data_IF_104999318724
#
_entry.id   IF_104999318724
#
_cell.length_a   1.000
_cell.length_b   1.000
_cell.length_c   1.000
_cell.angle_alpha   90.00
_cell.angle_beta   90.00
_cell.angle_gamma   90.00
#
_symmetry.space_group_name_H-M   'P 1'
#
loop_
_entity.id
_entity.type
_entity.pdbx_description
1 polymer ?
#
# COMPACT_ATOMS: atom_id res chain seq x y z
N UNK A 1 4.75 -11.06 -39.73
CA UNK A 1 4.93 -12.71 -39.09
C UNK A 1 6.50 -12.68 -38.71
N UNK A 2 6.52 -12.27 -37.23
CA UNK A 2 7.77 -12.74 -36.66
C UNK A 2 7.94 -12.40 -35.00
N UNK A 3 7.68 -13.44 -34.36
CA UNK A 3 7.48 -12.83 -33.00
C UNK A 3 8.18 -13.86 -31.96
N UNK A 4 8.65 -14.15 -31.24
CA UNK A 4 9.16 -12.48 -29.88
C UNK A 4 10.58 -13.33 -29.57
N UNK A 5 11.08 -12.22 -29.12
CA UNK A 5 12.69 -12.27 -28.03
C UNK A 5 12.55 -11.22 -27.22
N UNK A 6 11.57 -11.21 -26.03
CA UNK A 6 12.43 -11.50 -25.02
C UNK A 6 11.59 -11.94 -23.71
N UNK A 7 11.52 -12.89 -23.20
CA UNK A 7 10.88 -13.00 -22.27
C UNK A 7 12.20 -13.52 -21.20
N UNK A 8 13.14 -13.41 -21.20
CA UNK A 8 14.65 -13.80 -20.33
C UNK A 8 15.12 -12.95 -19.89
N UNK A 9 14.98 -11.22 -19.92
CA UNK A 9 15.67 -10.51 -18.92
C UNK A 9 14.63 -10.34 -18.12
N UNK A 10 13.50 -10.44 -18.05
CA UNK A 10 12.35 -9.78 -16.73
C UNK A 10 12.46 -11.05 -15.64
N UNK A 11 13.46 -11.97 -15.91
CA UNK A 11 13.45 -12.47 -14.53
C UNK A 11 14.69 -12.46 -13.67
N UNK A 12 15.67 -11.82 -14.22
CA UNK A 12 16.86 -11.58 -14.11
C UNK A 12 16.58 -9.75 -12.60
N UNK A 13 16.08 -9.35 -13.01
CA UNK A 13 15.72 -7.91 -12.32
C UNK A 13 14.87 -8.37 -11.20
N UNK A 14 14.32 -9.09 -10.88
CA UNK A 14 13.28 -9.08 -9.92
C UNK A 14 14.16 -9.99 -8.41
N UNK A 15 15.34 -10.08 -8.89
CA UNK A 15 16.38 -10.43 -7.75
C UNK A 15 17.26 -9.58 -6.85
N UNK A 16 17.11 -8.11 -7.37
CA UNK A 16 17.93 -7.22 -7.15
C UNK A 16 17.29 -5.60 -6.00
N UNK A 17 16.33 -5.97 -5.96
CA UNK A 17 15.26 -5.64 -5.22
C UNK A 17 15.26 -6.37 -3.37
N UNK A 18 16.51 -5.79 -2.56
CA UNK A 18 16.30 -6.08 -1.86
C UNK A 18 15.02 -5.77 -0.51
N UNK A 19 14.64 -6.91 0.27
CA UNK A 19 13.30 -6.92 1.08
C UNK A 19 13.55 -5.53 1.71
N UNK A 20 13.78 -4.16 1.61
CA UNK A 20 13.66 -3.00 2.47
C UNK A 20 12.31 -2.60 2.53
N UNK A 21 12.17 -2.02 3.55
CA UNK A 21 10.68 -1.75 4.24
C UNK A 21 10.65 -0.33 3.51
N UNK A 22 9.35 0.21 2.51
CA UNK A 22 9.24 1.34 1.75
C UNK A 22 9.96 2.60 2.47
N UNK A 23 10.27 3.40 1.93
CA UNK A 23 11.15 4.84 2.65
C UNK A 23 10.37 5.96 3.77
N UNK A 24 8.93 5.51 3.29
CA UNK A 24 7.92 6.40 4.34
C UNK A 24 7.43 6.37 5.40
N UNK A 25 7.85 6.08 6.91
CA UNK A 25 7.80 5.82 8.17
C UNK A 25 6.42 6.92 8.44
N UNK A 26 5.65 6.11 8.62
CA UNK A 26 4.44 7.55 8.93
C UNK A 26 4.38 7.06 10.97
N UNK A 27 4.38 5.74 11.33
CA UNK A 27 4.09 5.41 13.17
C UNK A 27 4.23 3.80 13.58
N UNK A 28 3.49 3.48 13.98
CA UNK A 28 3.29 2.49 14.70
C UNK A 28 1.68 1.99 15.24
N UNK A 29 1.14 0.58 14.77
CA UNK A 29 -0.17 0.38 14.98
C UNK A 29 -0.52 1.14 16.56
N UNK A 30 -1.22 1.50 17.14
CA UNK A 30 -1.95 2.04 18.42
C UNK A 30 -1.83 0.75 19.35
N UNK A 31 -1.24 0.55 20.84
CA UNK A 31 -1.20 -0.23 21.35
C UNK A 31 -3.43 -0.63 21.71
N UNK A 32 -3.50 -1.72 21.49
CA UNK A 32 -4.91 -2.10 21.81
C UNK A 32 -5.63 -2.04 20.54
N UNK A 33 -5.11 -1.45 19.91
CA UNK A 33 -6.26 -1.69 17.80
C UNK A 33 -5.41 -3.00 17.78
N UNK A 34 -6.53 -3.54 16.73
CA UNK A 34 -5.91 -4.42 15.89
C UNK A 34 -6.15 -4.60 14.13
N UNK A 35 -5.39 -5.34 12.99
CA UNK A 35 -5.31 -5.24 12.07
C UNK A 35 -7.05 -5.05 11.34
N UNK A 36 -7.93 -5.79 12.17
CA UNK A 36 -9.36 -5.43 11.87
C UNK A 36 -9.89 -5.05 12.02
N UNK A 37 -9.92 -3.71 13.03
CA UNK A 37 -10.30 -2.73 13.19
C UNK A 37 -9.75 -1.31 12.54
N UNK A 38 -8.26 -1.74 12.01
CA UNK A 38 -7.90 -0.54 11.40
C UNK A 38 -8.39 -1.12 10.09
N UNK A 39 -8.28 -2.41 9.46
CA UNK A 39 -8.91 -2.14 7.97
C UNK A 39 -10.42 -1.87 7.92
N UNK A 40 -11.40 -1.93 8.94
CA UNK A 40 -12.44 -1.74 8.93
C UNK A 40 -12.64 0.21 8.89
N UNK A 41 -12.19 0.79 9.76
CA UNK A 41 -12.01 2.24 9.55
C UNK A 41 -11.47 2.71 8.43
N UNK A 42 -10.42 2.36 7.66
CA UNK A 42 -10.06 2.72 6.33
C UNK A 42 -10.50 2.41 5.23
N UNK A 43 -11.31 1.58 5.38
CA UNK A 43 -12.27 0.53 4.46
C UNK A 43 -13.69 1.94 4.26
N UNK A 44 -14.30 2.11 5.75
CA UNK A 44 -15.53 2.41 5.55
C UNK A 44 -15.69 3.91 5.85
N UNK A 45 -14.51 4.35 6.82
CA UNK A 45 -14.14 6.32 6.43
C UNK A 45 -13.46 7.34 5.30
N UNK A 46 -12.45 5.83 4.75
CA UNK A 46 -11.73 6.43 4.00
C UNK A 46 -11.78 5.85 2.20
N UNK A 47 -12.23 4.93 2.28
CA UNK A 47 -12.48 4.21 0.95
C UNK A 47 -11.14 2.91 1.01
N UNK A 48 -10.08 3.07 1.23
CA UNK A 48 -9.12 2.17 1.04
C UNK A 48 -9.46 0.59 0.85
N UNK A 49 -9.07 0.34 -0.15
CA UNK A 49 -9.32 -1.18 -0.64
C UNK A 49 -7.98 -1.66 -0.14
N UNK A 50 -8.07 -3.26 -0.74
CA UNK A 50 -6.81 -4.23 -0.53
C UNK A 50 -5.99 -4.31 -2.14
N UNK A 51 -4.81 -3.82 -2.24
CA UNK A 51 -3.77 -3.65 -3.20
C UNK A 51 -2.90 -5.29 -3.75
N UNK A 52 -3.37 -6.00 -3.83
CA UNK A 52 -2.70 -7.32 -4.30
C UNK A 52 -1.76 -7.16 -5.47
N UNK A 53 -0.57 -6.54 -4.77
CA UNK A 53 0.68 -6.69 -5.33
C UNK A 53 2.03 -7.18 -4.61
N UNK A 54 2.17 -8.96 -6.19
CA UNK A 54 2.86 -9.80 -5.79
C UNK A 54 4.07 -9.39 -5.20
N UNK A 55 4.45 -8.57 -4.16
CA UNK A 55 5.48 -7.77 -3.54
C UNK A 55 5.10 -8.31 -2.47
N UNK A 56 5.48 -9.55 -1.83
CA UNK A 56 5.63 -9.43 -0.66
C UNK A 56 6.55 -9.55 0.34
N UNK A 57 7.00 -8.39 0.85
CA UNK A 57 8.15 -8.54 1.80
C UNK A 57 7.63 -8.91 2.77
N UNK A 58 8.24 -10.37 3.88
CA UNK A 58 8.12 -11.18 4.43
C UNK A 58 7.74 -10.69 5.81
N UNK A 59 7.66 -9.52 6.01
CA UNK A 59 7.31 -8.69 7.19
C UNK A 59 5.57 -8.28 7.18
N UNK A 60 5.92 -7.78 5.82
CA UNK A 60 4.27 -7.47 5.57
C UNK A 60 3.33 -7.91 5.89
N UNK A 61 2.02 -7.13 6.55
CA UNK A 61 1.06 -8.00 7.28
C UNK A 61 -0.37 -7.24 6.26
N UNK A 62 -0.29 -6.06 5.79
CA UNK A 62 -1.26 -5.40 5.26
C UNK A 62 -0.87 -4.13 4.32
N UNK A 63 -1.18 -4.38 3.09
CA UNK A 63 -0.86 -3.42 2.04
C UNK A 63 -2.39 -3.12 1.34
N UNK A 64 -2.76 -1.79 1.80
CA UNK A 64 -4.26 -1.07 1.16
C UNK A 64 -3.59 -0.04 0.38
N UNK A 65 -4.33 0.40 -0.82
CA UNK A 65 -4.22 1.39 -1.55
C UNK A 65 -6.17 2.54 -1.43
N UNK A 66 -5.69 3.55 -1.19
CA UNK A 66 -6.81 4.52 -1.47
C UNK A 66 -6.36 5.27 -2.62
N UNK A 67 -7.46 5.09 -4.00
CA UNK A 67 -7.55 6.10 -5.32
C UNK A 67 -7.48 7.39 -5.06
N UNK A 68 -6.66 8.31 -5.17
CA UNK A 68 -7.19 9.91 -4.80
C UNK A 68 -7.69 10.92 -6.30
N UNK A 69 -7.03 10.02 -7.25
CA UNK A 69 -7.26 10.22 -8.89
C UNK A 69 -7.41 9.01 -9.84
N UNK A 70 -7.57 8.96 -11.52
CA UNK A 70 -7.33 7.67 -11.97
C UNK A 70 -5.96 7.69 -12.08
N UNK A 71 -5.30 8.92 -11.47
CA UNK A 71 -3.38 9.28 -11.81
C UNK A 71 -2.76 8.65 -10.74
N UNK A 72 -3.29 9.01 -9.24
CA UNK A 72 -2.59 9.51 -8.44
C UNK A 72 -3.47 8.38 -7.02
N UNK A 73 -2.60 7.94 -6.25
CA UNK A 73 -3.13 7.21 -5.26
C UNK A 73 -1.97 7.04 -3.57
N UNK A 74 -3.27 6.55 -2.50
CA UNK A 74 -2.15 6.36 -1.36
C UNK A 74 -2.16 5.18 -1.30
N UNK A 75 -0.58 4.59 -1.08
CA UNK A 75 -0.75 3.30 -0.66
C UNK A 75 -0.07 3.18 0.98
N UNK A 76 -0.75 1.91 1.68
CA UNK A 76 -0.42 2.00 3.09
C UNK A 76 -0.06 1.16 3.12
N UNK A 77 1.23 0.45 4.17
CA UNK A 77 1.75 -0.85 4.42
C UNK A 77 1.68 -1.13 6.13
N UNK A 78 1.54 -1.93 6.54
CA UNK A 78 1.54 -2.64 8.20
C UNK A 78 2.45 -3.71 8.03
N UNK A 79 3.18 -3.97 9.18
CA UNK A 79 4.15 -4.68 9.28
C UNK A 79 4.67 -5.51 10.22
N UNK A 80 4.80 -6.72 10.47
CA UNK A 80 4.22 -7.87 11.40
C UNK A 80 4.66 -7.19 13.03
N UNK A 81 5.70 -6.33 12.85
CA UNK A 81 6.71 -5.50 14.56
C UNK A 81 5.43 -4.13 14.49
N UNK A 82 4.20 -4.04 13.92
CA UNK A 82 3.25 -3.43 13.89
C UNK A 82 3.74 -2.12 13.23
N UNK A 83 4.87 -1.82 12.78
CA UNK A 83 5.45 -0.37 11.85
C UNK A 83 4.44 -0.14 10.86
N UNK A 84 3.91 0.92 10.65
CA UNK A 84 3.18 1.55 9.33
C UNK A 84 3.69 2.18 9.08
N UNK A 85 3.98 2.16 7.26
CA UNK A 85 4.74 3.20 6.46
C UNK A 85 3.68 3.55 5.31
N UNK A 86 4.04 4.48 4.49
CA UNK A 86 2.96 4.54 3.06
C UNK A 86 3.82 6.20 2.45
N UNK A 87 2.85 6.01 1.31
CA UNK A 87 3.37 7.20 0.64
C UNK A 87 2.18 7.19 -1.21
N UNK A 88 2.03 8.42 -1.49
CA UNK A 88 1.60 8.93 -2.37
C UNK A 88 2.32 8.80 -3.27
N UNK A 89 1.62 7.71 -4.59
CA UNK A 89 2.27 7.80 -6.02
C UNK A 89 1.46 7.57 -7.21
N UNK A 90 1.69 7.49 -8.20
CA UNK A 90 1.09 7.23 -9.57
C UNK A 90 0.72 6.20 -9.24
N UNK A 91 -0.89 5.87 -9.91
CA UNK A 91 -1.17 4.80 -10.07
C UNK A 91 -0.40 4.00 -11.35
N UNK A 92 -0.41 2.52 -11.09
CA UNK A 92 0.34 1.42 -11.89
C UNK A 92 -0.79 1.72 -13.56
N UNK A 93 -1.88 2.14 -13.62
CA UNK A 93 -2.42 1.94 -14.83
C UNK A 93 -2.24 3.43 -15.36
N UNK A 94 -1.82 4.74 -14.85
CA UNK A 94 -1.75 5.56 -15.64
C UNK A 94 -0.12 5.92 -15.93
N UNK A 95 1.01 5.08 -15.61
CA UNK A 95 2.22 4.89 -15.83
C UNK A 95 3.01 3.63 -15.77
N UNK A 96 2.38 2.74 -16.74
CA UNK A 96 3.25 1.01 -16.71
C UNK A 96 4.76 1.39 -16.61
N UNK A 97 5.35 2.10 -17.33
CA UNK A 97 6.73 2.06 -17.26
C UNK A 97 7.38 2.30 -15.94
N UNK A 98 6.59 3.64 -15.00
CA UNK A 98 7.78 4.05 -14.39
C UNK A 98 7.15 3.89 -12.84
N UNK A 99 6.33 3.29 -13.05
CA UNK A 99 5.82 2.04 -11.52
C UNK A 99 7.09 1.09 -11.27
N UNK A 100 7.81 0.71 -12.04
CA UNK A 100 9.32 0.13 -11.44
C UNK A 100 10.49 1.12 -10.86
N UNK A 101 10.29 2.36 -11.03
CA UNK A 101 11.52 3.18 -10.69
C UNK A 101 11.25 4.22 -9.35
N UNK A 102 9.88 3.95 -8.50
CA UNK A 102 9.83 5.02 -7.48
C UNK A 102 10.12 6.62 -8.18
N UNK A 103 9.67 6.71 -9.47
CA UNK A 103 9.48 7.85 -9.73
C UNK A 103 8.39 8.87 -9.13
N UNK A 104 8.77 9.53 -8.13
CA UNK A 104 7.59 10.66 -7.29
C UNK A 104 6.99 9.91 -6.32
N UNK A 105 7.36 9.21 -5.66
CA UNK A 105 7.09 8.82 -4.27
C UNK A 105 7.02 10.04 -3.12
N UNK A 106 5.67 10.50 -2.86
CA UNK A 106 5.40 11.21 -1.84
C UNK A 106 5.16 10.99 -0.03
N UNK A 107 5.78 11.38 1.08
CA UNK A 107 5.55 10.69 1.97
C UNK A 107 3.93 10.63 2.47
N UNK A 108 3.28 12.04 2.28
CA UNK A 108 1.89 12.75 2.68
C UNK A 108 1.75 12.62 3.87
N UNK A 109 2.90 12.89 5.22
CA UNK A 109 2.63 12.41 6.69
C UNK A 109 1.29 12.69 7.54
N UNK A 110 1.14 14.23 6.42
CA UNK A 110 -0.55 14.54 7.26
C UNK A 110 -1.76 13.66 7.02
N UNK A 111 -2.08 13.69 5.40
CA UNK A 111 -2.89 12.94 5.44
C UNK A 111 -3.16 11.66 5.63
N UNK A 112 -2.09 10.82 5.67
CA UNK A 112 -1.51 9.53 6.81
C UNK A 112 -1.98 9.75 8.04
N UNK A 113 -1.61 10.52 8.72
CA UNK A 113 -2.16 10.97 10.18
C UNK A 113 -3.67 11.30 10.27
N UNK A 114 -4.27 11.89 9.23
CA UNK A 114 -5.84 12.01 8.99
C UNK A 114 -6.07 10.80 8.83
N UNK A 115 -5.62 9.81 8.22
CA UNK A 115 -6.75 8.81 7.56
C UNK A 115 -6.42 7.76 8.70
N UNK A 116 -5.51 7.48 9.60
CA UNK A 116 -5.11 6.50 10.59
C UNK A 116 -5.93 7.14 12.12
N UNK A 117 -6.11 8.06 11.88
CA UNK A 117 -6.82 8.59 13.40
C UNK A 117 -5.90 8.23 14.59
N UNK A 118 -6.48 8.05 15.69
CA UNK A 118 -6.16 7.19 16.77
C UNK A 118 -5.69 5.28 17.15
N UNK A 119 -5.74 5.35 15.62
CA UNK A 119 -5.03 3.97 15.34
C UNK A 119 -3.49 3.79 15.13
N UNK A 120 -2.76 5.18 14.79
CA UNK A 120 -1.18 5.26 14.48
C UNK A 120 -0.78 5.88 16.09
N UNK A 121 0.28 5.53 16.33
CA UNK A 121 1.20 6.21 17.21
C UNK A 121 2.59 6.10 17.42
N UNK A 122 3.09 7.70 17.55
CA UNK A 122 4.18 7.84 17.20
C UNK A 122 5.25 7.27 18.26
N UNK A 123 4.64 7.13 19.46
CA UNK A 123 5.62 6.08 20.07
C UNK A 123 5.91 4.71 19.49
N UNK A 124 7.01 3.80 19.25
CA UNK A 124 7.15 2.14 19.44
C UNK A 124 6.75 1.60 19.87
N UNK A 125 5.89 1.15 19.26
CA UNK A 125 4.88 -0.81 20.04
C UNK A 125 4.91 -1.84 19.42
N UNK A 126 6.07 -2.14 19.74
CA UNK A 126 6.28 -3.20 18.95
C UNK A 126 5.19 -4.64 19.33
N UNK A 127 4.44 -4.50 18.12
CA UNK A 127 3.58 -5.85 18.29
C UNK A 127 3.79 -7.34 17.48
N UNK A 128 3.20 -8.51 17.55
CA UNK A 128 3.51 -9.65 16.75
C UNK A 128 1.82 -9.94 16.00
N UNK A 129 2.10 -9.08 15.29
CA UNK A 129 0.73 -8.84 14.07
C UNK A 129 1.14 -9.87 13.13
N UNK A 130 -0.20 -10.58 12.76
CA UNK A 130 -0.46 -11.91 11.48
C UNK A 130 -1.05 -11.17 10.59
N UNK A 131 -1.09 -11.89 9.44
CA UNK A 131 -2.08 -11.23 8.42
C UNK A 131 -3.81 -11.88 8.96
N UNK A 132 -3.92 -11.24 9.11
CA UNK A 132 -5.77 -10.95 9.11
C UNK A 132 -6.65 -11.47 7.75
N UNK A 133 -6.57 -12.65 7.93
CA UNK A 133 -7.50 -13.68 6.66
C UNK A 133 -9.06 -13.37 7.22
N UNK A 134 -9.67 -13.10 8.00
CA UNK A 134 -10.97 -13.16 8.68
C UNK A 134 -12.26 -12.37 7.85
N UNK A 135 -11.15 -11.14 7.83
CA UNK A 135 -12.00 -10.10 6.56
C UNK A 135 -11.71 -9.90 5.53
N UNK A 136 -12.40 -10.07 4.51
CA UNK A 136 -12.71 -10.17 3.26
C UNK A 136 -12.07 -8.90 2.60
N UNK A 137 -11.05 -9.11 1.77
CA UNK A 137 -10.32 -7.80 1.67
C UNK A 137 -11.81 -7.57 0.28
N UNK A 138 -12.24 -5.91 1.00
CA UNK A 138 -12.86 -5.34 -0.27
C UNK A 138 -11.70 -4.48 -1.32
N UNK A 139 -11.69 -5.46 -2.61
CA UNK A 139 -11.10 -3.94 -3.39
C UNK A 139 -11.23 -2.98 -3.70
N UNK A 140 -10.05 -2.45 -3.86
CA UNK A 140 -10.38 -0.66 -3.62
C UNK A 140 -11.27 -0.17 -5.20
N UNK A 141 -12.62 -0.61 -4.80
CA UNK A 141 -13.45 -0.26 -6.06
C UNK A 141 -14.00 1.00 -6.01
N UNK A 142 -13.45 2.04 -6.14
CA UNK A 142 -13.73 3.48 -6.49
C UNK A 142 -13.02 3.56 -8.26
N UNK A 143 -13.81 3.54 -9.11
CA UNK A 143 -13.52 3.48 -10.43
C UNK A 143 -14.37 4.71 -10.22
N UNK A 144 -13.14 5.84 -11.24
CA UNK A 144 -13.76 7.22 -11.56
C UNK A 144 -14.77 6.88 -12.62
N UNK A 145 -15.90 7.04 -12.45
CA UNK A 145 -17.20 7.34 -13.34
C UNK A 145 -16.00 8.72 -14.08
N UNK A 146 -15.99 9.49 -14.75
CA UNK A 146 -15.37 10.30 -15.79
C UNK A 146 -16.89 10.77 -16.32
N UNK A 147 -16.56 12.09 -15.32
CA UNK A 147 -17.55 13.14 -15.96
C UNK A 147 -17.53 13.26 -17.56
N UNK A 148 -18.64 12.49 -18.25
CA UNK A 148 -18.65 12.89 -19.74
C UNK A 148 -18.98 14.29 -20.22
N UNK A 149 -18.69 15.00 -20.30
CA UNK A 149 -18.58 16.33 -21.16
C UNK A 149 -19.35 17.70 -19.92
#
# INVERSE_FOLDING_TARGET
MLYPIFPTLEHKFLFLHETERQKFHIGWLAQGKTLAELKLHLSKEWGFGNHFVAWEDKTQVLSWRKLDSFEKQYHLRVYSDGEIRGHYEFTPEAAPYKHFTEIDEQSKTEDFLKFLGEYVSQTKYVGHLIPDTSVPSQESEITYQGDSK
#
